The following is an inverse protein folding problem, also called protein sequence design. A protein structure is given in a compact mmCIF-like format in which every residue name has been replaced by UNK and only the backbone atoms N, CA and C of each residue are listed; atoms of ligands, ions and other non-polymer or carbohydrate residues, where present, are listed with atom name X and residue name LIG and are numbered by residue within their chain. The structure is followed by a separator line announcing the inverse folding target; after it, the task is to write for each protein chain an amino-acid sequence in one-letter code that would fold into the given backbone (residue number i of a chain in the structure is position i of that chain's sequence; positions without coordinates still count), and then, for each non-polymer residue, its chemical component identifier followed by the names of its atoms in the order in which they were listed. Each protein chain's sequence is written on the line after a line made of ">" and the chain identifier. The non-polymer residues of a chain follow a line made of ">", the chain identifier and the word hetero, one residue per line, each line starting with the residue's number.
data_IF_714101270386
#
_entry.id   IF_714101270386
#
_cell.length_a   1.000
_cell.length_b   1.000
_cell.length_c   1.000
_cell.angle_alpha   90.00
_cell.angle_beta   90.00
_cell.angle_gamma   90.00
#
_symmetry.space_group_name_H-M   'P 1'
#
loop_
_entity.id
_entity.type
_entity.pdbx_description
1 polymer ?
#
# COMPACT_ATOMS: atom_id res chain seq x y z
N UNK A 1 -1.67 13.78 -13.83
CA UNK A 1 -2.69 13.02 -13.88
C UNK A 1 -2.29 12.45 -15.73
N UNK A 2 -1.81 10.85 -15.95
CA UNK A 2 -1.16 10.79 -17.41
C UNK A 2 -2.57 9.42 -17.84
N UNK A 3 -2.58 9.59 -18.67
CA UNK A 3 -3.36 8.63 -19.89
C UNK A 3 -2.49 7.83 -20.57
N UNK A 4 -2.96 6.40 -20.51
CA UNK A 4 -2.07 5.70 -22.14
C UNK A 4 -2.92 6.51 -23.07
N UNK A 5 -1.96 6.95 -24.07
CA UNK A 5 -1.64 6.50 -25.35
C UNK A 5 -2.19 5.12 -26.21
N UNK A 6 -2.97 5.22 -27.47
CA UNK A 6 -3.16 4.41 -28.29
C UNK A 6 -2.74 3.06 -28.17
N UNK A 7 -1.21 3.28 -28.11
CA UNK A 7 -0.23 2.34 -28.11
C UNK A 7 0.19 1.68 -26.76
N UNK A 8 -0.34 2.22 -25.70
CA UNK A 8 0.29 2.10 -24.40
C UNK A 8 -0.90 1.27 -23.91
N UNK A 9 -0.44 0.07 -23.20
CA UNK A 9 -0.94 -0.35 -22.15
C UNK A 9 -0.25 -1.08 -20.70
N UNK A 10 -0.88 -1.78 -19.94
CA UNK A 10 -0.20 -2.50 -19.01
C UNK A 10 1.23 -3.11 -19.28
N UNK A 11 0.71 -4.16 -20.27
CA UNK A 11 1.89 -4.44 -20.73
C UNK A 11 3.32 -4.18 -21.01
N UNK A 12 3.36 -3.01 -22.04
CA UNK A 12 3.97 -1.99 -22.48
C UNK A 12 4.44 -1.14 -21.57
N UNK A 13 3.80 -0.38 -20.61
CA UNK A 13 4.51 -0.14 -19.51
C UNK A 13 5.40 -1.04 -18.77
N UNK A 14 4.74 -2.17 -18.42
CA UNK A 14 5.63 -3.33 -17.85
C UNK A 14 6.85 -3.39 -18.41
N UNK A 15 6.77 -3.92 -19.54
CA UNK A 15 8.02 -4.30 -20.51
C UNK A 15 9.29 -2.72 -20.30
N UNK A 16 8.20 -1.77 -20.38
CA UNK A 16 9.49 -0.46 -20.20
C UNK A 16 10.19 -0.28 -19.06
N UNK A 17 9.55 -0.53 -17.83
CA UNK A 17 9.96 0.53 -16.50
C UNK A 17 10.81 -1.01 -16.31
N UNK A 18 10.80 -2.60 -16.37
CA UNK A 18 11.47 -3.67 -16.42
C UNK A 18 12.92 -3.39 -16.99
N UNK A 19 12.93 -3.45 -18.29
CA UNK A 19 13.93 -2.83 -19.17
C UNK A 19 14.89 -1.64 -18.69
N UNK A 20 13.59 -0.88 -18.30
CA UNK A 20 14.74 0.25 -18.24
C UNK A 20 15.48 -0.22 -16.04
N UNK A 21 15.18 -1.10 -15.49
CA UNK A 21 15.86 -1.40 -14.22
C UNK A 21 16.39 -1.63 -14.67
N UNK A 22 16.94 -2.82 -15.04
CA UNK A 22 17.52 -4.03 -16.14
C UNK A 22 19.35 -2.92 -16.08
N UNK A 23 18.84 -1.88 -16.83
CA UNK A 23 19.28 -1.22 -17.62
C UNK A 23 20.23 -0.08 -16.61
N UNK A 24 19.36 0.41 -16.15
CA UNK A 24 19.33 1.66 -15.00
C UNK A 24 21.14 0.72 -13.90
N UNK A 25 20.65 -0.53 -13.47
CA UNK A 25 21.55 -0.60 -12.52
C UNK A 25 22.30 -2.14 -12.97
N UNK A 26 22.34 -2.29 -14.35
CA UNK A 26 23.09 -3.11 -14.83
C UNK A 26 23.13 -4.63 -14.45
N UNK A 27 21.77 -4.90 -14.15
CA UNK A 27 21.70 -6.48 -13.57
C UNK A 27 21.58 -7.13 -14.82
N UNK A 28 22.08 -8.65 -15.07
CA UNK A 28 22.33 -9.50 -15.81
C UNK A 28 20.99 -9.94 -16.11
N UNK A 29 20.07 -10.04 -17.02
CA UNK A 29 19.28 -11.02 -17.02
C UNK A 29 19.16 -12.58 -16.41
N UNK A 30 20.51 -12.99 -16.44
CA UNK A 30 20.53 -14.26 -16.07
C UNK A 30 20.54 -14.20 -14.62
N UNK A 31 21.02 -13.23 -13.66
CA UNK A 31 20.93 -12.93 -12.36
C UNK A 31 19.60 -13.70 -11.85
N UNK A 32 18.25 -13.02 -12.54
CA UNK A 32 17.24 -13.38 -12.07
C UNK A 32 16.32 -14.48 -12.38
N UNK A 33 16.02 -14.82 -10.28
CA UNK A 33 15.36 -16.20 -10.56
C UNK A 33 14.29 -16.09 -10.26
N UNK A 34 13.44 -14.62 -10.15
CA UNK A 34 11.75 -14.39 -9.79
C UNK A 34 11.64 -13.01 -9.92
N UNK A 35 10.16 -13.22 -10.81
CA UNK A 35 9.88 -12.30 -10.91
C UNK A 35 7.81 -12.41 -11.07
N UNK A 36 7.56 -11.30 -10.45
CA UNK A 36 6.31 -11.55 -9.88
C UNK A 36 5.57 -9.86 -10.51
N UNK A 37 4.48 -9.87 -10.53
CA UNK A 37 3.73 -8.58 -11.24
C UNK A 37 2.34 -8.44 -10.42
N UNK A 38 2.17 -7.68 -9.77
CA UNK A 38 1.21 -6.27 -8.84
C UNK A 38 0.44 -5.88 -9.75
N UNK A 39 -0.83 -6.31 -10.54
CA UNK A 39 -2.23 -5.65 -10.87
C UNK A 39 -3.24 -6.22 -11.24
N UNK A 40 -4.03 -4.91 -11.08
CA UNK A 40 -5.47 -5.27 -11.46
C UNK A 40 -6.28 -5.27 -12.56
N UNK A 41 -5.24 -4.65 -13.85
CA UNK A 41 -5.31 -4.86 -15.13
C UNK A 41 -5.23 -5.66 -15.69
N UNK A 42 -6.01 -6.26 -16.08
CA UNK A 42 -5.68 -7.77 -17.37
C UNK A 42 -6.20 -6.87 -18.49
N UNK A 43 -4.58 -7.43 -19.59
CA UNK A 43 -5.22 -7.41 -20.77
C UNK A 43 -5.49 -8.81 -21.22
N UNK A 44 -5.10 -9.92 -21.03
CA UNK A 44 -6.02 -11.25 -21.20
C UNK A 44 -6.29 -12.09 -19.70
N UNK A 45 -6.87 -12.96 -19.61
CA UNK A 45 -7.36 -13.41 -18.54
C UNK A 45 -6.81 -14.77 -18.43
N UNK A 46 -6.02 -15.61 -18.73
CA UNK A 46 -5.26 -16.36 -18.70
C UNK A 46 -3.55 -15.86 -19.10
N UNK A 47 -3.20 -15.40 -19.36
CA UNK A 47 -1.89 -15.18 -19.80
C UNK A 47 -1.58 -13.87 -19.16
N UNK A 48 -0.62 -14.16 -18.42
CA UNK A 48 0.33 -13.26 -17.43
C UNK A 48 1.41 -12.11 -17.93
N UNK A 49 0.69 -10.99 -17.37
CA UNK A 49 1.82 -9.98 -17.83
C UNK A 49 3.35 -10.43 -17.59
N UNK A 50 3.61 -11.07 -16.60
CA UNK A 50 4.87 -12.16 -16.23
C UNK A 50 5.59 -12.78 -17.61
N UNK A 51 4.43 -13.77 -17.60
CA UNK A 51 4.82 -14.26 -19.29
C UNK A 51 4.84 -13.20 -20.59
N UNK A 52 4.45 -12.13 -20.43
CA UNK A 52 5.31 -11.04 -21.54
C UNK A 52 6.45 -10.46 -21.16
N UNK A 53 6.87 -10.53 -19.90
CA UNK A 53 8.08 -9.81 -19.55
C UNK A 53 9.18 -10.61 -19.72
N UNK A 54 8.71 -12.04 -19.90
CA UNK A 54 9.79 -12.79 -20.49
C UNK A 54 10.61 -12.52 -21.22
N UNK A 55 10.19 -12.20 -22.40
CA UNK A 55 10.41 -11.60 -23.48
C UNK A 55 12.02 -10.74 -23.56
N UNK A 56 12.28 -9.94 -22.29
CA UNK A 56 13.34 -9.26 -21.99
C UNK A 56 14.59 -10.38 -21.53
N UNK A 57 14.07 -11.69 -21.55
CA UNK A 57 14.88 -12.58 -20.44
C UNK A 57 15.57 -13.57 -21.91
N UNK A 58 14.94 -13.71 -22.99
CA UNK A 58 15.21 -14.52 -24.10
C UNK A 58 16.32 -14.24 -24.83
N UNK A 59 17.25 -13.47 -25.00
CA UNK A 59 18.47 -13.09 -25.28
C UNK A 59 19.59 -13.45 -24.45
N UNK A 60 19.25 -13.61 -23.61
CA UNK A 60 20.20 -14.66 -22.05
C UNK A 60 19.88 -15.36 -21.90
N UNK A 61 19.17 -16.28 -22.34
CA UNK A 61 18.25 -17.65 -22.12
C UNK A 61 18.04 -18.33 -21.35
N UNK A 62 17.82 -17.15 -20.09
CA UNK A 62 17.44 -17.63 -18.81
C UNK A 62 15.54 -17.75 -18.68
N UNK A 63 15.15 -18.80 -19.07
CA UNK A 63 13.92 -18.98 -18.95
C UNK A 63 13.47 -19.52 -17.66
N UNK A 64 14.17 -19.67 -16.57
CA UNK A 64 13.79 -20.53 -15.64
C UNK A 64 13.56 -19.24 -14.09
N UNK A 65 13.04 -18.32 -14.75
CA UNK A 65 12.26 -17.28 -13.73
C UNK A 65 11.12 -17.63 -13.15
N UNK A 66 10.60 -17.99 -12.29
CA UNK A 66 9.39 -18.26 -11.22
C UNK A 66 8.53 -16.87 -11.03
N UNK A 67 7.38 -17.82 -10.84
CA UNK A 67 6.84 -15.88 -10.14
C UNK A 67 5.53 -15.63 -11.16
N UNK A 68 4.19 -15.21 -10.68
CA UNK A 68 3.11 -15.16 -11.14
C UNK A 68 2.62 -13.72 -11.40
N UNK A 69 1.23 -13.16 -11.96
CA UNK A 69 0.55 -11.96 -11.70
C UNK A 69 -0.05 -12.44 -10.50
N UNK A 70 0.36 -11.08 -9.76
CA UNK A 70 -0.93 -11.23 -7.83
C UNK A 70 -2.19 -10.57 -8.22
N UNK A 71 -3.04 -10.76 -8.03
CA UNK A 71 -4.05 -10.11 -8.36
C UNK A 71 -5.27 -9.74 -7.09
N UNK A 72 -5.10 -8.77 -6.39
CA UNK A 72 -5.62 -8.21 -5.38
C UNK A 72 -6.41 -6.99 -5.62
N UNK A 73 -7.16 -6.61 -6.08
CA UNK A 73 -6.77 -4.77 -6.40
C UNK A 73 -5.69 -4.02 -6.33
N UNK A 74 -5.88 -3.07 -5.05
CA UNK A 74 -4.62 -1.92 -5.06
C UNK A 74 -3.42 -3.14 -4.11
N UNK A 75 -3.78 -4.34 -3.31
CA UNK A 75 -3.05 -4.78 -2.54
C UNK A 75 -2.21 -5.69 -3.73
N UNK A 76 -2.42 -6.20 -4.53
CA UNK A 76 -1.77 -7.26 -5.53
C UNK A 76 0.01 -6.95 -5.65
N UNK A 77 0.72 -5.77 -5.95
CA UNK A 77 1.62 -5.20 -5.80
C UNK A 77 2.86 -5.21 -4.32
N UNK A 78 1.74 -5.22 -3.00
CA UNK A 78 2.45 -5.52 -2.11
C UNK A 78 2.45 -7.25 -1.94
N UNK A 79 1.59 -7.48 -2.32
CA UNK A 79 1.83 -9.07 -2.27
C UNK A 79 2.94 -9.87 -3.12
N UNK A 80 2.74 -9.07 -3.99
CA UNK A 80 4.15 -10.01 -5.54
C UNK A 80 5.31 -8.89 -4.41
N UNK A 81 5.34 -7.85 -3.93
CA UNK A 81 6.78 -7.19 -3.05
C UNK A 81 7.10 -8.58 -1.88
N UNK A 82 6.09 -8.90 -1.14
CA UNK A 82 6.19 -9.77 0.18
C UNK A 82 6.30 -11.10 -0.21
N UNK A 83 5.86 -11.65 -1.66
CA UNK A 83 6.23 -13.28 -1.85
C UNK A 83 7.86 -13.40 -2.82
N UNK A 84 8.09 -11.88 -3.23
CA UNK A 84 9.84 -11.82 -4.07
C UNK A 84 10.65 -11.84 -2.47
N UNK A 85 10.80 -11.20 -1.28
CA UNK A 85 11.10 -10.91 -0.23
C UNK A 85 11.29 -12.79 0.62
N UNK A 86 9.91 -13.43 0.54
CA UNK A 86 9.90 -14.76 1.14
C UNK A 86 11.05 -15.87 0.29
N UNK A 87 10.79 -15.16 -0.87
CA UNK A 87 11.43 -16.35 -1.98
C UNK A 87 12.67 -16.35 -2.02
N UNK A 88 13.08 -15.03 -1.95
CA UNK A 88 14.76 -15.00 -1.65
C UNK A 88 15.43 -15.39 -0.21
N UNK A 89 14.62 -15.24 0.73
CA UNK A 89 14.72 -15.88 2.17
C UNK A 89 15.05 -17.25 1.83
N UNK A 90 14.26 -17.89 0.73
CA UNK A 90 14.35 -19.27 0.45
C UNK A 90 15.25 -19.93 -0.14
N UNK A 91 15.73 -18.83 -0.85
CA UNK A 91 15.89 -19.78 -2.14
C UNK A 91 18.14 -18.40 -2.44
N UNK A 92 17.98 -17.90 -2.07
CA UNK A 92 19.60 -17.08 -2.23
C UNK A 92 20.78 -17.55 -1.65
N UNK A 93 20.32 -18.55 -0.77
CA UNK A 93 21.46 -19.13 -0.27
C UNK A 93 22.35 -20.36 -1.14
N UNK A 94 21.13 -20.93 -2.00
CA UNK A 94 21.44 -21.73 -3.31
C UNK A 94 21.43 -21.43 -4.47
N UNK A 95 20.50 -20.44 -4.86
CA UNK A 95 20.69 -19.94 -6.13
C UNK A 95 21.79 -18.54 -6.58
N UNK A 96 22.13 -17.95 -5.31
CA UNK A 96 22.29 -16.17 -5.81
C UNK A 96 21.41 -15.48 -6.65
N UNK A 97 20.05 -15.87 -6.92
CA UNK A 97 19.82 -15.20 -7.95
C UNK A 97 18.56 -14.12 -7.27
N UNK A 98 18.70 -13.14 -7.75
CA UNK A 98 17.88 -12.10 -7.22
C UNK A 98 16.54 -11.95 -8.09
N UNK A 99 14.95 -11.19 -7.27
CA UNK A 99 13.91 -10.67 -7.68
C UNK A 99 13.86 -9.60 -8.17
N UNK A 100 13.09 -9.46 -8.97
CA UNK A 100 12.25 -8.40 -9.62
C UNK A 100 10.68 -8.93 -9.23
N UNK A 101 9.69 -7.24 -8.97
CA UNK A 101 8.89 -6.57 -8.29
C UNK A 101 8.16 -5.45 -9.29
N UNK A 102 7.31 -6.38 -10.22
CA UNK A 102 6.94 -5.57 -11.13
C UNK A 102 5.01 -4.98 -10.48
N UNK A 103 4.61 -3.69 -10.24
CA UNK A 103 3.50 -2.92 -10.21
C UNK A 103 2.76 -2.33 -11.42
N UNK A 104 1.52 -2.54 -12.00
CA UNK A 104 1.75 -2.10 -13.18
C UNK A 104 -0.15 -1.88 -13.47
N UNK A 105 -0.82 -1.07 -13.53
CA UNK A 105 -2.02 -0.50 -13.16
C UNK A 105 -2.71 0.65 -13.93
N UNK A 106 -4.11 0.36 -14.73
CA UNK A 106 -5.06 1.27 -15.66
C UNK A 106 -5.63 1.65 -14.91
N UNK A 107 -6.22 2.54 -14.15
CA UNK A 107 -7.32 3.22 -13.52
C UNK A 107 -8.20 3.88 -14.23
N UNK A 108 -9.21 3.28 -14.63
CA UNK A 108 -10.26 4.16 -15.65
C UNK A 108 -11.28 3.73 -14.76
N UNK A 109 -12.00 5.07 -14.48
CA UNK A 109 -13.82 5.51 -14.38
C UNK A 109 -14.44 5.69 -14.61
N UNK A 110 -16.04 4.99 -14.99
CA UNK A 110 -17.08 5.85 -15.36
C UNK A 110 -17.26 7.33 -15.35
N UNK A 111 -18.35 7.79 -16.26
CA UNK A 111 -18.61 9.52 -15.90
C UNK A 111 -19.18 9.33 -14.48
N UNK A 112 -18.53 10.11 -13.61
CA UNK A 112 -19.17 10.33 -12.11
C UNK A 112 -17.99 11.14 -11.18
N UNK A 113 -18.26 10.95 -10.08
CA UNK A 113 -17.39 11.99 -8.81
C UNK A 113 -15.95 10.97 -9.05
N UNK A 114 -15.54 9.82 -9.36
CA UNK A 114 -14.25 9.13 -8.80
C UNK A 114 -13.93 9.19 -10.14
N UNK A 115 -14.27 10.13 -11.36
CA UNK A 115 -13.30 10.18 -12.77
C UNK A 115 -12.49 10.85 -12.40
N UNK A 116 -12.44 12.05 -11.79
CA UNK A 116 -11.40 12.63 -11.42
C UNK A 116 -9.88 12.10 -10.91
N UNK A 117 -10.32 10.83 -10.11
CA UNK A 117 -8.93 10.16 -9.68
C UNK A 117 -8.64 9.21 -10.32
N UNK A 118 -9.00 8.86 -11.33
CA UNK A 118 -8.84 8.36 -12.88
C UNK A 118 -7.10 8.86 -13.66
N UNK A 119 -6.28 8.34 -13.99
CA UNK A 119 -5.73 8.71 -14.60
C UNK A 119 -4.14 7.27 -15.14
N UNK A 120 -3.12 8.09 -15.71
CA UNK A 120 -2.19 6.99 -15.80
C UNK A 120 -0.56 7.71 -15.33
N UNK A 121 0.12 6.87 -15.17
CA UNK A 121 1.43 6.99 -14.85
C UNK A 121 2.19 5.89 -14.56
N UNK A 122 3.96 5.74 -14.62
CA UNK A 122 4.94 5.36 -14.61
C UNK A 122 5.42 6.19 -13.53
N UNK A 123 6.35 5.38 -11.97
CA UNK A 123 6.99 6.20 -11.20
C UNK A 123 8.27 5.33 -11.21
N UNK A 124 9.69 5.49 -11.17
CA UNK A 124 10.38 5.13 -10.50
C UNK A 124 10.76 6.02 -9.50
N UNK A 125 10.65 5.12 -8.37
CA UNK A 125 10.81 5.32 -7.18
C UNK A 125 11.04 6.76 -6.43
N UNK A 126 9.66 7.07 -6.21
CA UNK A 126 10.08 8.51 -5.22
C UNK A 126 7.95 8.22 -5.14
N UNK A 127 7.68 8.89 -3.11
CA UNK A 127 6.85 9.19 -2.96
C UNK A 127 5.53 10.11 -3.30
N UNK A 128 4.88 9.22 -4.00
CA UNK A 128 3.85 9.93 -4.92
C UNK A 128 2.33 9.85 -4.69
N UNK A 129 1.61 11.19 -4.49
CA UNK A 129 0.84 11.18 -4.06
C UNK A 129 -0.10 10.21 -5.23
N UNK A 130 -0.81 9.25 -4.92
CA UNK A 130 -1.51 8.63 -5.84
C UNK A 130 -2.82 8.83 -5.96
N UNK A 131 -3.51 9.87 -6.59
CA UNK A 131 -4.77 9.46 -7.15
C UNK A 131 -4.95 8.66 -8.30
N UNK A 132 -5.75 7.47 -8.51
CA UNK A 132 -5.53 7.35 -8.93
C UNK A 132 -5.28 7.06 -10.43
N UNK A 133 -4.86 6.23 -11.41
CA UNK A 133 -4.38 6.70 -12.82
C UNK A 133 -3.47 5.16 -13.06
N UNK A 134 -3.57 5.17 -14.64
CA UNK A 134 -1.97 4.41 -14.59
C UNK A 134 -0.73 4.39 -14.40
N UNK A 135 0.22 3.50 -14.33
CA UNK A 135 1.19 3.52 -13.39
C UNK A 135 1.65 1.93 -13.48
N UNK A 136 3.66 2.00 -13.67
CA UNK A 136 3.79 0.53 -13.51
C UNK A 136 5.77 1.12 -12.43
N UNK A 137 5.67 0.11 -12.28
CA UNK A 137 6.88 0.26 -11.02
C UNK A 137 7.80 -0.92 -10.64
N UNK A 138 9.07 -1.11 -11.30
CA UNK A 138 9.92 -2.09 -11.03
C UNK A 138 10.51 -1.74 -9.66
N UNK A 139 10.28 -2.85 -8.45
CA UNK A 139 11.81 -3.09 -7.74
C UNK A 139 12.51 -4.45 -8.16
N UNK A 140 13.95 -3.58 -7.68
CA UNK A 140 14.83 -4.81 -7.39
C UNK A 140 15.02 -5.37 -5.93
N UNK A 141 14.68 -7.23 -5.73
CA UNK A 141 14.31 -7.62 -4.38
C UNK A 141 15.97 -8.53 -4.45
N UNK A 142 17.25 -8.09 -3.49
CA UNK A 142 18.03 -8.61 -3.06
C UNK A 142 18.96 -8.56 -1.85
N UNK A 143 19.65 -9.42 -1.77
CA UNK A 143 20.82 -8.99 -0.05
C UNK A 143 20.90 -7.68 0.13
N UNK A 144 21.58 -7.35 1.62
CA UNK A 144 22.14 -6.06 1.73
C UNK A 144 21.41 -4.56 1.24
N UNK A 145 20.52 -4.40 1.25
CA UNK A 145 19.45 -3.86 0.56
C UNK A 145 19.29 -2.54 1.63
N UNK A 146 19.17 -1.25 1.15
CA UNK A 146 18.70 -0.40 1.84
C UNK A 146 17.59 0.26 2.84
N UNK A 147 16.60 -0.60 2.42
CA UNK A 147 15.39 -1.28 2.79
C UNK A 147 15.41 -2.31 3.50
N UNK A 148 15.14 -3.16 4.67
CA UNK A 148 14.89 -3.99 4.95
C UNK A 148 13.57 -4.62 5.82
N UNK A 149 12.91 -5.81 5.25
CA UNK A 149 11.41 -5.93 6.10
C UNK A 149 11.98 -6.37 7.30
N UNK A 150 11.03 -5.81 8.31
CA UNK A 150 11.30 -6.52 9.55
C UNK A 150 10.60 -7.91 9.26
N UNK A 151 11.39 -9.14 9.88
CA UNK A 151 10.68 -10.67 10.06
C UNK A 151 9.65 -10.28 10.92
N UNK A 152 8.68 -10.88 11.24
CA UNK A 152 7.47 -11.46 12.19
C UNK A 152 6.26 -10.02 12.88
N UNK A 153 6.75 -9.14 12.05
CA UNK A 153 6.08 -7.89 12.53
C UNK A 153 4.44 -7.85 11.14
N UNK A 154 5.14 -8.46 10.16
CA UNK A 154 4.24 -8.04 9.06
C UNK A 154 2.12 -8.70 9.74
N UNK A 155 1.30 -8.05 9.31
CA UNK A 155 0.12 -8.16 10.17
C UNK A 155 -1.05 -7.79 8.86
N UNK A 156 -2.02 -8.76 8.67
CA UNK A 156 -2.92 -8.93 7.29
C UNK A 156 -4.23 -8.64 8.00
N UNK A 157 -5.12 -8.00 7.78
CA UNK A 157 -6.89 -8.46 7.34
C UNK A 157 -7.40 -8.62 6.27
N UNK A 158 -8.20 -9.45 5.93
CA UNK A 158 -9.05 -9.76 4.81
C UNK A 158 -10.21 -9.97 5.14
N UNK A 159 -10.96 -9.22 4.32
CA UNK A 159 -12.86 -9.69 4.35
C UNK A 159 -13.25 -9.62 2.88
N UNK A 160 -14.25 -10.65 3.41
CA UNK A 160 -15.10 -10.56 1.72
C UNK A 160 -16.34 -9.29 1.20
N UNK A 161 -15.76 -8.12 1.01
CA UNK A 161 -16.52 -6.87 0.74
C UNK A 161 -16.62 -6.40 -0.75
N UNK A 162 -17.94 -6.01 -1.13
CA UNK A 162 -18.10 -5.37 -2.25
C UNK A 162 -18.50 -4.05 -2.25
N UNK A 163 -17.04 -3.37 -1.53
CA UNK A 163 -16.59 -1.62 -1.80
C UNK A 163 -16.49 -1.17 -3.11
N UNK A 164 -15.38 -2.16 -3.28
CA UNK A 164 -14.77 -1.84 -4.69
C UNK A 164 -14.69 -2.95 -5.72
N UNK A 165 -14.76 -3.29 -6.96
CA UNK A 165 -14.75 -4.64 -7.48
C UNK A 165 -14.93 -4.29 -8.88
N UNK A 166 -14.84 -4.93 -9.82
CA UNK A 166 -14.64 -4.91 -11.62
C UNK A 166 -15.95 -6.13 -11.61
N UNK A 167 -16.99 -6.22 -11.86
CA UNK A 167 -17.63 -7.15 -11.66
C UNK A 167 -17.39 -7.77 -13.55
N UNK A 168 -17.54 -9.28 -13.53
CA UNK A 168 -17.14 -9.68 -15.12
C UNK A 168 -18.37 -9.70 -15.53
N UNK A 169 -18.82 -9.02 -16.69
CA UNK A 169 -20.03 -9.08 -17.43
C UNK A 169 -20.48 -7.77 -18.14
N UNK A 170 -21.37 -7.66 -19.12
CA UNK A 170 -21.40 -5.96 -19.69
C UNK A 170 -20.46 -5.68 -20.63
N UNK A 171 -20.62 -4.38 -21.15
CA UNK A 171 -19.73 -3.74 -22.93
C UNK A 171 -18.63 -3.19 -21.58
N UNK A 172 -18.36 -3.01 -20.35
CA UNK A 172 -17.18 -3.20 -20.04
C UNK A 172 -16.60 -3.33 -18.78
N UNK A 173 -15.66 -4.35 -18.38
CA UNK A 173 -15.45 -4.88 -16.97
C UNK A 173 -14.06 -3.76 -16.50
N UNK A 174 -13.52 -3.12 -17.32
CA UNK A 174 -12.25 -2.08 -16.36
C UNK A 174 -13.17 -1.21 -15.55
N UNK A 175 -14.18 -0.94 -15.43
CA UNK A 175 -15.11 0.21 -14.85
C UNK A 175 -14.98 0.05 -13.56
N UNK A 176 -14.32 0.25 -12.26
CA UNK A 176 -14.60 -0.34 -10.86
C UNK A 176 -16.31 0.26 -10.57
N UNK A 177 -17.28 -0.35 -9.58
CA UNK A 177 -18.24 -0.02 -9.05
C UNK A 177 -17.46 -0.14 -7.44
N UNK A 178 -17.76 1.45 -6.72
CA UNK A 178 -17.32 2.15 -5.49
C UNK A 178 -18.53 2.61 -4.65
N UNK A 179 -18.65 1.68 -3.57
CA UNK A 179 -19.10 2.30 -2.94
C UNK A 179 -18.52 2.84 -1.73
N UNK A 180 -18.35 3.95 -1.69
CA UNK A 180 -17.63 5.20 -0.92
C UNK A 180 -17.53 5.06 0.45
N UNK A 181 -18.92 4.99 1.31
CA UNK A 181 -18.80 5.07 2.74
C UNK A 181 -18.90 4.08 3.21
N UNK A 182 -19.26 2.48 2.32
CA UNK A 182 -18.61 1.38 3.00
C UNK A 182 -17.12 1.11 2.83
N UNK A 183 -16.59 1.44 1.77
CA UNK A 183 -15.20 1.30 1.37
C UNK A 183 -14.25 2.70 2.71
N UNK A 184 -14.53 3.91 2.81
CA UNK A 184 -13.99 4.04 4.01
C UNK A 184 -14.03 3.37 5.06
N UNK A 185 -15.09 2.87 5.89
CA UNK A 185 -15.33 2.05 6.84
C UNK A 185 -14.49 0.76 7.07
N UNK A 186 -14.92 0.06 5.68
CA UNK A 186 -13.81 -1.49 5.37
C UNK A 186 -12.13 -0.55 5.95
N UNK A 187 -11.81 0.55 4.94
CA UNK A 187 -10.81 0.38 5.11
C UNK A 187 -10.72 1.37 6.68
N UNK A 188 -10.76 2.10 7.44
CA UNK A 188 -10.62 2.25 8.45
C UNK A 188 -10.71 0.41 9.61
N UNK A 189 -11.35 -0.30 9.46
CA UNK A 189 -11.71 -1.67 10.14
C UNK A 189 -10.57 -2.50 9.94
N UNK A 190 -9.93 -2.29 8.52
CA UNK A 190 -8.71 -3.19 7.67
C UNK A 190 -7.53 -2.60 9.09
N UNK A 191 -7.28 -1.47 9.05
CA UNK A 191 -6.27 -0.58 9.64
C UNK A 191 -6.22 -0.78 11.13
N UNK A 192 -7.65 -0.58 11.84
CA UNK A 192 -7.76 -1.30 13.27
C UNK A 192 -6.94 -2.84 13.23
N UNK A 193 -7.52 -3.43 12.44
CA UNK A 193 -7.32 -5.12 13.18
C UNK A 193 -5.55 -4.85 12.79
N UNK A 194 -5.31 -4.34 11.19
CA UNK A 194 -3.81 -4.94 11.06
C UNK A 194 -2.91 -4.24 11.98
N UNK A 195 -2.77 -2.84 12.84
CA UNK A 195 -2.82 -2.18 14.12
C UNK A 195 -2.09 -3.09 14.95
N UNK A 196 -3.69 -3.15 15.57
CA UNK A 196 -3.82 -4.66 16.60
C UNK A 196 -3.19 -5.83 16.16
N UNK A 197 -2.98 -6.04 15.29
CA UNK A 197 -2.26 -7.07 14.92
C UNK A 197 -0.81 -7.47 14.88
N UNK A 198 -0.48 -6.00 14.18
CA UNK A 198 0.97 -5.46 14.57
C UNK A 198 1.70 -5.66 16.34
N UNK A 199 0.95 -4.65 17.10
CA UNK A 199 0.84 -4.47 18.44
C UNK A 199 1.09 -5.64 19.33
N UNK A 200 0.33 -6.88 18.70
CA UNK A 200 0.42 -8.33 19.17
C UNK A 200 1.68 -8.50 18.93
N UNK A 201 1.96 -8.78 17.92
CA UNK A 201 3.57 -9.36 17.25
C UNK A 201 4.91 -8.67 17.56
N UNK A 202 4.79 -6.95 18.11
CA UNK A 202 5.49 -6.57 18.42
C UNK A 202 5.92 -6.73 20.35
N UNK A 203 5.00 -6.76 20.60
CA UNK A 203 4.60 -7.52 22.54
C UNK A 203 5.64 -8.86 22.23
N UNK A 204 5.22 -9.69 21.23
CA UNK A 204 5.85 -11.11 21.86
C UNK A 204 6.99 -10.91 21.14
N UNK A 205 7.61 -9.98 20.44
CA UNK A 205 9.46 -9.90 20.77
C UNK A 205 9.97 -8.85 21.17
N UNK A 206 9.01 -7.47 22.00
CA UNK A 206 9.40 -6.66 22.96
C UNK A 206 8.93 -7.28 23.86
N UNK A 207 9.70 -7.98 25.01
CA UNK A 207 8.46 -8.04 25.77
C UNK A 207 8.28 -6.97 27.02
N UNK A 208 9.01 -5.84 26.85
CA UNK A 208 8.65 -4.75 28.01
C UNK A 208 8.72 -3.60 27.29
N UNK A 209 8.55 -3.46 25.96
CA UNK A 209 8.05 -1.96 25.40
C UNK A 209 6.45 -2.47 24.86
N UNK A 210 5.36 -1.30 24.70
CA UNK A 210 4.36 -0.92 24.35
C UNK A 210 4.62 -0.39 23.32
N UNK A 211 4.54 -1.04 21.79
CA UNK A 211 4.71 -0.23 20.83
C UNK A 211 3.91 0.56 20.42
N UNK A 212 4.31 1.99 19.81
CA UNK A 212 3.33 2.87 19.18
C UNK A 212 3.80 3.60 17.84
N UNK A 213 2.86 4.32 17.41
CA UNK A 213 3.34 5.26 16.03
C UNK A 213 4.85 6.01 16.19
N UNK A 214 5.15 6.09 17.74
CA UNK A 214 6.57 7.01 18.10
C UNK A 214 7.51 6.33 17.76
N UNK A 215 7.42 4.91 17.80
CA UNK A 215 8.00 4.16 17.43
C UNK A 215 8.78 3.82 15.53
N UNK A 216 8.01 4.70 14.97
CA UNK A 216 8.28 4.89 13.55
C UNK A 216 8.69 6.30 13.29
N UNK A 217 9.64 6.49 12.39
CA UNK A 217 10.09 7.69 11.87
C UNK A 217 8.96 8.32 10.61
N UNK A 218 8.21 7.10 9.76
CA UNK A 218 7.13 7.52 8.80
C UNK A 218 6.47 6.28 9.02
N UNK A 219 5.10 6.69 8.14
CA UNK A 219 3.86 6.06 7.93
C UNK A 219 3.67 6.05 6.41
N UNK A 220 3.99 4.82 5.50
CA UNK A 220 3.18 5.43 4.36
C UNK A 220 1.98 4.36 4.32
N UNK A 221 1.16 5.35 3.83
CA UNK A 221 -0.57 4.62 3.56
C UNK A 221 -0.45 4.46 2.08
N UNK A 222 -1.41 3.32 1.58
CA UNK A 222 -1.99 3.65 0.53
C UNK A 222 -3.06 4.71 0.21
N UNK A 223 -3.13 5.70 -0.61
CA UNK A 223 -3.50 7.10 -0.33
C UNK A 223 -4.49 7.25 -2.30
N UNK A 224 -5.82 6.23 -1.72
CA UNK A 224 -6.74 6.71 -2.84
C UNK A 224 -6.75 8.25 -3.03
N UNK A 225 -6.83 8.67 -1.77
CA UNK A 225 -6.89 10.53 -1.68
C UNK A 225 -7.13 10.81 -0.84
N UNK A 226 -5.70 12.17 -0.18
CA UNK A 226 -5.23 12.54 1.09
C UNK A 226 -6.13 12.31 2.13
N UNK A 227 -7.41 12.59 2.00
CA UNK A 227 -8.52 12.75 3.46
C UNK A 227 -8.49 11.43 3.81
N UNK A 228 -8.38 10.67 3.42
CA UNK A 228 -8.48 8.92 4.10
C UNK A 228 -7.19 8.90 4.70
N UNK A 229 -6.06 9.15 4.28
CA UNK A 229 -4.77 9.00 4.94
C UNK A 229 -4.60 9.78 6.31
N UNK A 230 -5.36 11.16 6.13
CA UNK A 230 -5.81 11.87 7.29
C UNK A 230 -6.22 11.09 8.30
N UNK A 231 -7.70 10.55 7.68
CA UNK A 231 -8.33 9.64 8.61
C UNK A 231 -7.65 8.29 9.23
N UNK A 232 -6.92 7.55 8.57
CA UNK A 232 -6.02 6.36 8.70
C UNK A 232 -5.10 7.14 9.54
N UNK A 233 -3.73 8.16 9.67
CA UNK A 233 -3.31 8.46 10.51
C UNK A 233 -4.05 8.99 12.22
N UNK A 234 -5.29 9.01 11.91
CA UNK A 234 -6.01 10.51 13.10
C UNK A 234 -6.20 8.67 13.84
N UNK A 235 -6.60 8.09 13.47
CA UNK A 235 -7.56 6.85 13.83
C UNK A 235 -6.16 6.08 14.50
N UNK A 236 -4.76 5.80 14.07
CA UNK A 236 -3.86 5.20 14.85
C UNK A 236 -3.62 6.07 15.63
N UNK A 237 -3.43 6.97 15.80
CA UNK A 237 -3.06 7.56 17.31
C UNK A 237 -3.80 7.74 18.03
N UNK A 238 -5.44 7.93 17.63
CA UNK A 238 -6.56 7.57 18.51
C UNK A 238 -6.29 6.00 19.18
N UNK A 239 -5.98 4.99 18.69
CA UNK A 239 -5.54 3.82 19.29
C UNK A 239 -4.48 3.69 20.24
N UNK A 240 -3.57 4.47 19.60
CA UNK A 240 -2.74 5.13 20.84
C UNK A 240 -2.62 5.69 22.45
N UNK A 241 -3.39 6.17 22.44
CA UNK A 241 -4.57 7.26 22.79
C UNK A 241 -5.48 6.42 23.43
N UNK A 242 -6.16 5.80 23.33
CA UNK A 242 -6.91 4.64 23.72
C UNK A 242 -6.04 3.89 24.71
N UNK A 243 -5.19 3.33 24.47
CA UNK A 243 -3.92 2.53 25.26
C UNK A 243 -2.94 3.01 25.96
N UNK A 244 -3.19 4.86 26.42
CA UNK A 244 -2.40 5.43 27.48
C UNK A 244 -0.94 5.50 27.24
N UNK A 245 -0.67 5.23 25.52
CA UNK A 245 0.70 5.37 25.51
C UNK A 245 1.18 6.85 24.43
N UNK A 246 -0.14 8.14 24.22
CA UNK A 246 0.15 9.20 23.96
C UNK A 246 -0.03 9.98 25.23
N UNK A 247 0.62 11.12 25.03
CA UNK A 247 0.38 12.10 25.94
C UNK A 247 -1.28 12.49 25.93
N UNK A 248 -2.00 12.78 27.28
CA UNK A 248 -3.34 13.42 27.06
C UNK A 248 -3.62 14.27 26.98
N UNK A 249 -2.77 15.37 26.60
CA UNK A 249 -3.26 16.58 26.79
C UNK A 249 -3.43 17.10 25.16
N UNK A 250 -3.11 15.99 24.16
CA UNK A 250 -3.33 16.28 22.62
C UNK A 250 -4.85 15.62 22.17
N UNK A 251 -5.85 15.43 23.02
CA UNK A 251 -6.81 14.78 23.28
C UNK A 251 -8.38 14.93 23.95
N UNK A 252 -7.89 16.48 24.34
CA UNK A 252 -8.82 16.35 25.28
C UNK A 252 -10.30 16.61 24.58
N UNK A 253 -10.48 17.14 23.33
CA UNK A 253 -11.37 17.22 22.68
C UNK A 253 -12.08 15.49 22.41
N UNK A 254 -11.41 14.39 22.66
CA UNK A 254 -11.58 12.82 22.62
C UNK A 254 -12.04 12.05 23.28
N UNK A 255 -12.02 12.77 24.50
CA UNK A 255 -12.15 12.39 25.85
C UNK A 255 -13.21 11.46 25.70
N UNK A 256 -14.68 11.89 25.27
CA UNK A 256 -15.88 11.07 25.45
C UNK A 256 -15.64 9.98 24.78
N UNK A 257 -14.53 9.77 23.72
CA UNK A 257 -14.99 8.64 22.25
C UNK A 257 -13.49 7.39 22.85
N UNK A 258 -12.59 8.01 24.42
CA UNK A 258 -11.99 7.25 24.61
C UNK A 258 -11.92 5.55 24.67
N UNK A 259 -13.31 5.38 25.45
CA UNK A 259 -13.66 4.01 25.97
C UNK A 259 -14.51 3.00 24.45
N UNK A 260 -14.77 3.83 23.59
CA UNK A 260 -15.35 3.69 22.50
C UNK A 260 -14.83 2.61 21.53
N UNK A 261 -15.75 1.35 21.26
CA UNK A 261 -14.56 1.10 19.56
C UNK A 261 -15.01 1.38 18.25
N UNK A 262 -14.29 1.26 17.66
CA UNK A 262 -14.34 2.12 16.47
C UNK A 262 -15.53 1.34 15.48
N UNK A 263 -16.92 0.92 15.31
CA UNK A 263 -17.78 0.69 14.96
C UNK A 263 -18.95 1.27 16.22
N UNK A 264 -19.08 1.56 16.76
CA UNK A 264 -19.61 2.86 18.03
C UNK A 264 -19.27 4.16 17.22
N UNK A 265 -17.78 4.33 16.68
CA UNK A 265 -17.90 5.72 16.42
C UNK A 265 -18.12 6.05 15.23
N UNK A 266 -18.09 4.88 14.29
CA UNK A 266 -18.82 5.10 13.08
C UNK A 266 -20.06 5.30 12.75
N UNK A 267 -20.93 3.90 13.32
CA UNK A 267 -22.14 4.58 13.71
C UNK A 267 -22.99 5.72 14.50
N UNK A 268 -22.04 6.33 15.49
CA UNK A 268 -22.14 7.73 15.75
C UNK A 268 -21.90 9.12 14.41
N UNK A 269 -20.79 8.70 13.58
CA UNK A 269 -21.15 9.20 12.31
C UNK A 269 -22.02 9.28 11.48
N UNK A 270 -22.18 8.40 11.10
CA UNK A 270 -23.78 7.72 10.43
C UNK A 270 -24.43 8.42 10.71
N UNK A 271 -24.72 9.50 9.75
CA UNK A 271 -25.88 10.49 9.55
C UNK A 271 -25.81 12.13 10.18
N UNK A 272 -24.15 12.03 10.09
CA UNK A 272 -23.73 13.76 10.31
C UNK A 272 -23.34 14.33 9.03
N UNK A 273 -24.21 15.43 8.68
CA UNK A 273 -24.00 15.91 7.65
C UNK A 273 -22.35 16.99 7.50
N UNK A 274 -22.07 17.24 6.63
CA UNK A 274 -20.76 18.03 6.05
C UNK A 274 -20.76 19.53 6.83
N UNK A 275 -22.08 20.03 7.16
CA UNK A 275 -22.28 21.32 8.08
C UNK A 275 -21.83 20.97 9.39
N UNK A 276 -22.07 19.83 10.09
CA UNK A 276 -22.13 19.20 11.57
C UNK A 276 -20.48 18.68 11.62
N UNK A 277 -19.32 19.08 10.46
CA UNK A 277 -18.01 18.87 10.30
C UNK A 277 -17.51 19.28 11.94
N UNK A 278 -17.59 20.40 12.77
CA UNK A 278 -16.87 20.53 14.04
C UNK A 278 -17.30 19.83 15.12
N UNK A 279 -18.34 19.15 15.20
CA UNK A 279 -18.68 17.89 16.20
C UNK A 279 -18.49 16.66 15.81
N UNK A 280 -17.75 16.19 14.51
CA UNK A 280 -17.70 14.64 14.15
C UNK A 280 -16.12 14.40 14.92
N UNK A 281 -16.16 13.14 15.37
CA UNK A 281 -14.87 12.51 15.52
C UNK A 281 -13.58 12.63 14.71
N UNK A 282 -13.79 12.22 13.53
CA UNK A 282 -12.78 12.32 12.52
C UNK A 282 -12.41 13.64 12.12
N UNK A 283 -13.03 14.39 12.22
CA UNK A 283 -12.22 16.07 12.27
C UNK A 283 -12.04 16.37 13.37
N UNK A 284 -11.90 16.35 14.72
CA UNK A 284 -11.28 16.65 15.48
C UNK A 284 -10.42 15.90 16.00
N UNK A 285 -10.27 14.43 15.81
CA UNK A 285 -9.52 13.57 15.49
C UNK A 285 -8.02 13.69 14.28
N UNK A 286 -8.74 14.33 13.12
CA UNK A 286 -7.46 15.12 12.41
C UNK A 286 -6.51 16.26 12.84
N UNK A 287 -7.54 17.20 13.61
CA UNK A 287 -6.82 18.47 14.07
C UNK A 287 -6.22 18.08 15.15
N UNK A 288 -6.42 17.43 16.56
CA UNK A 288 -5.30 16.83 17.33
C UNK A 288 -4.01 16.36 16.47
N UNK A 289 -4.40 15.32 15.72
CA UNK A 289 -3.26 14.84 14.73
C UNK A 289 -2.24 15.22 13.64
N UNK A 290 -2.68 16.72 13.19
CA UNK A 290 -2.24 17.62 12.68
C UNK A 290 -0.99 18.73 12.84
N UNK A 291 -0.89 18.34 14.51
CA UNK A 291 -0.22 19.15 15.42
C UNK A 291 1.03 18.02 15.67
N UNK A 292 1.05 17.12 15.67
CA UNK A 292 1.77 15.57 16.19
C UNK A 292 2.61 14.91 14.65
N UNK A 293 2.67 15.69 13.29
CA UNK A 293 2.40 15.02 12.01
C UNK A 293 3.90 16.70 11.94
N UNK A 294 3.37 17.81 12.34
CA UNK A 294 4.31 19.10 12.34
C UNK A 294 5.71 18.38 13.00
N UNK A 295 5.83 18.49 14.13
CA UNK A 295 6.98 18.21 15.35
C UNK A 295 7.43 16.59 14.55
N UNK A 296 7.01 15.56 13.83
CA UNK A 296 7.44 14.76 13.56
C UNK A 296 8.86 15.15 12.81
N UNK A 297 8.16 16.06 11.86
CA UNK A 297 9.17 16.11 10.13
C UNK A 297 10.22 17.38 10.48
N UNK A 298 10.06 17.65 11.92
CA UNK A 298 11.37 18.60 12.24
C UNK A 298 12.79 18.23 13.11
N UNK A 299 12.41 16.75 13.13
CA UNK A 299 13.42 16.00 13.58
C UNK A 299 14.34 15.80 12.48
N UNK A 300 15.77 16.33 13.21
CA UNK A 300 17.22 15.91 11.85
C UNK A 300 17.32 14.12 11.94
N UNK A 301 17.41 13.55 10.54
CA UNK A 301 17.98 11.86 10.40
C UNK A 301 19.35 12.67 10.67
N UNK A 302 19.67 11.53 11.91
CA UNK A 302 21.07 11.22 11.29
C UNK A 302 21.48 9.50 11.21
N UNK A 303 22.48 9.71 10.26
CA UNK A 303 22.56 8.90 9.35
C UNK A 303 23.48 7.60 10.34
N UNK A 304 22.60 6.52 10.14
CA UNK A 304 22.88 5.49 10.88
C UNK A 304 21.95 4.53 12.07
N UNK A 305 20.97 5.43 12.07
CA UNK A 305 19.98 4.85 13.55
C UNK A 305 18.95 4.24 11.81
N UNK A 306 18.42 3.05 13.10
CA UNK A 306 17.44 2.12 12.38
C UNK A 306 16.18 2.74 11.90
N UNK A 307 15.46 3.09 11.09
CA UNK A 307 14.37 3.70 11.26
C UNK A 307 13.54 3.35 11.17
N UNK A 308 12.58 2.74 11.69
CA UNK A 308 11.23 2.25 11.51
C UNK A 308 10.50 3.19 10.64
N UNK A 309 9.61 2.31 9.52
CA UNK A 309 8.85 2.63 8.45
C UNK A 309 7.51 1.83 8.35
N UNK A 310 6.89 2.32 8.90
CA UNK A 310 5.74 1.60 8.46
C UNK A 310 4.61 1.44 7.24
N UNK A 311 4.37 0.41 6.83
CA UNK A 311 3.88 0.50 5.67
C UNK A 311 2.09 0.12 5.60
N UNK A 312 1.35 0.74 5.27
CA UNK A 312 -0.30 0.71 5.03
C UNK A 312 -0.62 0.24 3.79
N UNK A 313 -1.14 -1.28 3.86
CA UNK A 313 -1.85 -0.99 2.25
C UNK A 313 -2.97 -1.66 2.55
N UNK A 314 -3.63 -1.37 1.33
CA UNK A 314 -4.60 -1.78 1.26
C UNK A 314 -5.61 -2.38 0.05
#
# INVERSE_FOLDING_TARGET
>A
MGFCHENEDSCSMALSVTAQLLENYKVAPSSIGFLAVGTETLVDRSKSIKSVLMDLFMESGNTDIEGVDEKNACFGGTQALLHSVDWLYANYEFEGRLAIVVCVDVAVYAKGPARSTGGAGAIAFLIARSTGGAGAIAFLIGPEASIIFDRGLRSFYSSNVYDFYKPIGGFCTEYPKVDGPNSVGTYLHALNACYNGYLNKWKKINSDANGSLDDFRAVLFHSPYSRLCQKAFAWLSFVDYQRDVTPAGFYNDLQEYKNMTLAEILQLENGKTRSDSKDRFTDKAINACSFIAFEKLDRHLEFGQRIGIMFVFW
#
